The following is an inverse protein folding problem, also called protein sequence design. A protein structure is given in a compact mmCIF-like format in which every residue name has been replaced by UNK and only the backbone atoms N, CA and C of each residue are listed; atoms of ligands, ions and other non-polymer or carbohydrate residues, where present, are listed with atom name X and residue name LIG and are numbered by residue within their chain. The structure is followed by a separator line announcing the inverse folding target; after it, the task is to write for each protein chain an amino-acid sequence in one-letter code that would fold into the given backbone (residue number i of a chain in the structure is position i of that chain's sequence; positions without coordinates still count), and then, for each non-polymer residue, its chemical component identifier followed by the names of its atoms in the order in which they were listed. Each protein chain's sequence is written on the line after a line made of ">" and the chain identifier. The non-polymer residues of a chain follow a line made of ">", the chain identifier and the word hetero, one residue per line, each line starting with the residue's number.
data_IF_188281476776
#
_entry.id   IF_188281476776
#
_cell.length_a   1.000
_cell.length_b   1.000
_cell.length_c   1.000
_cell.angle_alpha   90.00
_cell.angle_beta   90.00
_cell.angle_gamma   90.00
#
_symmetry.space_group_name_H-M   'P 1'
#
loop_
_entity.id
_entity.type
_entity.pdbx_description
1 polymer ?
#
# COMPACT_ATOMS: atom_id res chain seq x y z
N UNK A 1 17.15 -19.51 -6.59
CA UNK A 1 17.34 -18.47 -5.84
C UNK A 1 18.78 -17.76 -5.39
N UNK A 2 18.96 -18.55 -4.17
CA UNK A 2 20.64 -18.94 -3.35
C UNK A 2 21.62 -19.31 -4.47
N UNK A 3 21.64 -20.07 -5.18
CA UNK A 3 22.88 -20.63 -6.33
C UNK A 3 22.96 -19.20 -7.20
N UNK A 4 22.04 -17.96 -7.34
CA UNK A 4 22.29 -17.08 -8.15
C UNK A 4 21.36 -17.70 -9.84
N UNK A 5 20.59 -18.38 -9.78
CA UNK A 5 20.56 -19.36 -11.04
C UNK A 5 19.03 -18.50 -11.38
N UNK A 6 18.30 -18.02 -10.46
CA UNK A 6 16.54 -17.32 -10.79
C UNK A 6 17.30 -15.70 -9.99
N UNK A 7 16.91 -14.89 -11.14
CA UNK A 7 17.00 -13.67 -10.10
C UNK A 7 15.75 -13.44 -9.08
N UNK A 8 15.83 -13.07 -7.88
CA UNK A 8 14.45 -12.97 -7.46
C UNK A 8 13.21 -11.63 -7.60
N UNK A 9 12.33 -11.60 -7.84
CA UNK A 9 11.36 -10.68 -8.14
C UNK A 9 9.96 -10.10 -7.48
N UNK A 10 10.11 -11.48 -6.46
CA UNK A 10 8.50 -11.32 -5.35
C UNK A 10 8.94 -9.64 -4.49
N UNK A 11 7.51 -9.52 -3.87
CA UNK A 11 7.45 -8.64 -2.87
C UNK A 11 6.66 -8.53 -1.86
N UNK A 12 7.32 -8.38 -0.37
CA UNK A 12 5.92 -8.65 0.42
C UNK A 12 5.28 -8.35 0.46
N UNK A 13 3.92 -9.02 0.84
CA UNK A 13 2.75 -8.75 0.32
C UNK A 13 2.17 -7.88 2.28
N UNK A 14 2.82 -7.58 2.94
CA UNK A 14 3.07 -6.78 4.30
C UNK A 14 4.03 -6.30 4.83
N UNK A 15 3.85 -5.33 5.44
CA UNK A 15 4.99 -4.72 6.11
C UNK A 15 5.47 -5.56 7.44
N UNK A 16 6.41 -5.67 7.77
CA UNK A 16 7.28 -6.72 8.71
C UNK A 16 8.18 -5.29 10.05
N UNK A 17 7.37 -5.09 10.91
CA UNK A 17 7.41 -4.18 11.89
C UNK A 17 9.29 -5.21 12.64
N UNK A 18 9.61 -4.27 13.49
CA UNK A 18 10.52 -4.52 14.23
C UNK A 18 10.31 -5.67 15.24
N UNK A 19 9.13 -5.30 16.11
CA UNK A 19 8.68 -6.06 17.11
C UNK A 19 7.07 -6.01 17.03
N UNK A 20 6.45 -7.72 16.91
CA UNK A 20 5.02 -8.01 16.99
C UNK A 20 3.84 -6.82 17.48
N UNK A 21 4.53 -6.30 18.93
CA UNK A 21 3.90 -5.57 19.36
C UNK A 21 3.45 -4.17 18.69
N UNK A 22 4.42 -3.71 17.95
CA UNK A 22 4.66 -2.95 16.78
C UNK A 22 3.42 -2.56 15.91
N UNK A 23 2.47 -3.79 15.72
CA UNK A 23 1.22 -3.68 14.80
C UNK A 23 0.06 -2.83 15.95
N UNK A 24 -0.63 -2.07 15.47
CA UNK A 24 -1.33 -1.26 16.10
C UNK A 24 -2.49 -2.87 16.78
N UNK A 25 -3.09 -3.62 15.74
CA UNK A 25 -3.52 -4.40 16.63
C UNK A 25 -2.99 -5.18 17.59
N UNK A 26 -1.92 -5.07 17.76
CA UNK A 26 -1.27 -6.38 18.82
C UNK A 26 -1.54 -6.48 20.35
N UNK A 27 -2.20 -5.44 20.70
CA UNK A 27 -3.18 -4.74 21.94
C UNK A 27 -4.15 -5.61 22.14
N UNK A 28 -5.21 -5.87 20.78
CA UNK A 28 -6.47 -6.62 20.91
C UNK A 28 -6.88 -7.68 20.14
N UNK A 29 -5.52 -8.21 19.85
CA UNK A 29 -5.45 -9.54 19.33
C UNK A 29 -4.48 -10.03 19.75
N UNK A 30 -4.07 -11.75 20.04
CA UNK A 30 -5.07 -12.67 20.10
C UNK A 30 -6.26 -12.17 21.19
N UNK A 31 -7.72 -12.54 21.14
CA UNK A 31 -8.26 -11.93 21.84
C UNK A 31 -8.43 -12.41 23.60
N UNK A 32 -8.44 -11.40 24.60
CA UNK A 32 -7.77 -12.13 25.97
C UNK A 32 -9.68 -13.13 26.40
N UNK A 33 -9.39 -14.40 26.42
CA UNK A 33 -10.55 -15.08 26.95
C UNK A 33 -10.96 -14.78 28.60
N UNK A 34 -9.77 -14.13 29.11
CA UNK A 34 -9.77 -13.71 30.83
C UNK A 34 -10.70 -12.48 30.78
N UNK A 35 -10.87 -11.36 29.77
CA UNK A 35 -11.48 -10.42 29.97
C UNK A 35 -13.02 -11.10 29.90
N UNK A 36 -13.77 -11.19 31.16
CA UNK A 36 -15.16 -10.98 31.30
C UNK A 36 -15.73 -9.76 30.89
N UNK A 37 -15.91 -9.17 29.78
CA UNK A 37 -16.83 -7.92 29.97
C UNK A 37 -18.05 -8.29 30.02
N UNK A 38 -18.72 -8.00 31.28
CA UNK A 38 -20.08 -8.29 31.95
C UNK A 38 -21.12 -8.00 30.95
N UNK A 39 -20.91 -7.40 30.26
CA UNK A 39 -21.97 -6.40 29.13
C UNK A 39 -22.38 -7.39 27.75
N UNK A 40 -21.68 -8.12 27.74
CA UNK A 40 -22.60 -9.64 26.56
C UNK A 40 -22.83 -10.57 27.09
N UNK A 41 -23.74 -10.68 27.63
CA UNK A 41 -24.52 -11.68 28.01
C UNK A 41 -24.91 -12.50 26.72
N UNK A 42 -24.43 -12.74 26.23
CA UNK A 42 -24.91 -14.23 24.63
C UNK A 42 -25.96 -14.63 25.33
N UNK A 43 -27.32 -15.30 25.66
CA UNK A 43 -27.63 -16.51 25.73
C UNK A 43 -28.46 -17.17 24.74
N UNK A 44 -27.45 -17.73 24.65
CA UNK A 44 -27.98 -18.93 23.20
C UNK A 44 -27.68 -20.32 23.81
N UNK A 45 -28.46 -20.93 24.14
CA UNK A 45 -28.74 -22.14 25.03
C UNK A 45 -28.28 -23.38 24.57
N UNK A 46 -28.62 -23.61 23.29
CA UNK A 46 -28.60 -23.89 21.62
C UNK A 46 -27.48 -24.13 20.85
N UNK A 47 -26.75 -23.10 21.16
CA UNK A 47 -25.47 -23.44 20.07
C UNK A 47 -24.49 -23.35 21.16
N UNK A 48 -23.66 -24.96 21.20
CA UNK A 48 -22.85 -24.99 21.52
C UNK A 48 -21.11 -24.36 20.89
N UNK A 49 -21.38 -23.40 20.68
CA UNK A 49 -20.50 -21.90 20.19
C UNK A 49 -18.97 -22.05 20.94
N UNK A 50 -17.91 -22.90 21.25
CA UNK A 50 -16.80 -23.25 21.88
C UNK A 50 -15.99 -22.13 22.21
N UNK A 51 -16.02 -20.98 21.41
CA UNK A 51 -15.37 -19.76 21.41
C UNK A 51 -16.02 -18.78 21.07
N UNK A 52 -16.82 -17.66 21.95
CA UNK A 52 -17.18 -16.43 21.63
C UNK A 52 -16.13 -15.56 21.48
N UNK A 53 -15.58 -15.17 20.47
CA UNK A 53 -14.44 -14.42 21.05
C UNK A 53 -15.03 -13.29 19.85
N UNK A 54 -15.13 -12.04 20.30
CA UNK A 54 -14.75 -10.89 19.73
C UNK A 54 -13.39 -10.20 19.36
N UNK A 55 -13.58 -9.56 18.45
CA UNK A 55 -12.27 -8.25 18.10
C UNK A 55 -12.79 -7.15 17.67
N UNK A 56 -12.72 -5.95 18.15
CA UNK A 56 -12.82 -4.48 17.72
C UNK A 56 -11.93 -4.13 16.80
N UNK A 57 -11.69 -3.65 15.93
CA UNK A 57 -11.31 -2.98 15.07
C UNK A 57 -10.82 -1.60 15.01
N UNK A 58 -9.48 -0.79 15.57
CA UNK A 58 -9.69 -0.12 16.33
C UNK A 58 -8.54 0.86 15.26
N UNK A 59 -8.16 0.44 14.65
CA UNK A 59 -6.92 1.13 13.48
C UNK A 59 -7.46 1.92 12.35
N UNK A 60 -9.15 2.06 12.16
CA UNK A 60 -9.79 2.75 11.35
C UNK A 60 -8.91 2.32 9.97
N UNK A 61 -8.84 3.90 9.59
CA UNK A 61 -7.88 4.10 7.87
C UNK A 61 -6.72 3.48 8.16
N UNK A 62 -5.75 3.55 9.55
CA UNK A 62 -4.44 3.37 9.67
C UNK A 62 -4.29 1.42 9.84
N UNK A 63 -4.49 0.36 8.48
CA UNK A 63 -4.35 -0.79 8.52
C UNK A 63 -3.10 -1.06 7.65
N UNK A 64 -2.47 -1.82 8.41
CA UNK A 64 -1.30 -2.50 7.50
C UNK A 64 -0.17 -1.38 7.29
N UNK A 65 0.16 -1.11 6.28
CA UNK A 65 1.49 -0.42 5.52
C UNK A 65 0.78 1.00 6.13
N UNK A 66 -0.46 1.84 5.79
CA UNK A 66 -0.38 2.67 5.98
C UNK A 66 -1.02 3.37 7.55
N UNK A 67 -0.67 2.70 8.27
CA UNK A 67 -0.37 2.63 9.80
C UNK A 67 1.17 2.92 10.12
N UNK A 68 2.27 2.07 9.29
CA UNK A 68 3.31 2.26 9.10
C UNK A 68 4.28 3.29 8.68
N UNK A 69 2.94 3.62 7.42
CA UNK A 69 3.62 5.04 6.80
C UNK A 69 3.50 6.43 7.59
N UNK A 70 2.52 6.03 8.22
CA UNK A 70 1.66 7.23 9.00
C UNK A 70 2.60 7.57 10.13
N UNK A 71 2.47 6.89 11.09
CA UNK A 71 2.30 7.35 12.72
C UNK A 71 3.92 6.26 13.38
N UNK A 72 4.44 5.18 12.22
CA UNK A 72 5.23 4.33 13.04
C UNK A 72 6.59 4.26 11.63
N UNK A 73 6.92 5.01 10.88
CA UNK A 73 8.07 4.67 9.86
C UNK A 73 9.61 4.00 10.61
N UNK A 74 9.59 4.50 12.28
CA UNK A 74 10.81 4.14 12.55
C UNK A 74 10.37 2.57 13.06
N UNK A 75 9.57 2.17 12.91
CA UNK A 75 9.19 0.62 13.49
C UNK A 75 9.45 -0.51 12.20
N UNK A 76 9.73 0.38 11.02
CA UNK A 76 9.36 -1.10 9.88
C UNK A 76 11.55 -1.60 10.06
N UNK A 77 10.92 -2.81 9.52
CA UNK A 77 12.37 -3.52 9.44
C UNK A 77 12.12 -3.52 7.82
N UNK A 78 10.88 -4.43 7.56
CA UNK A 78 10.92 -4.29 5.69
C UNK A 78 9.29 -3.95 5.70
N UNK A 79 9.03 -2.91 4.71
CA UNK A 79 8.23 -1.98 4.17
C UNK A 79 7.31 -3.29 3.11
N UNK A 80 6.25 -2.88 3.18
CA UNK A 80 5.44 -3.57 2.02
C UNK A 80 6.08 -2.71 0.91
N UNK A 81 6.00 -4.27 0.18
CA UNK A 81 6.21 -4.27 -1.30
C UNK A 81 7.48 -4.15 -1.39
N UNK A 82 8.52 -4.48 -0.09
CA UNK A 82 9.57 -4.74 -0.09
C UNK A 82 10.22 -6.14 -0.67
N UNK A 83 11.28 -6.24 -1.25
CA UNK A 83 11.87 -7.07 -2.56
C UNK A 83 13.52 -6.96 -2.70
N UNK A 84 14.16 -7.79 -2.91
CA UNK A 84 15.45 -8.03 -3.52
C UNK A 84 15.48 -8.17 -4.76
N UNK A 85 16.50 -7.78 -5.44
CA UNK A 85 17.46 -8.19 -7.02
C UNK A 85 18.86 -8.70 -6.78
N UNK A 86 18.92 -9.52 -7.86
CA UNK A 86 20.64 -9.35 -8.34
C UNK A 86 20.97 -8.33 -9.48
N UNK A 87 20.04 -7.39 -9.74
CA UNK A 87 20.33 -6.58 -10.66
C UNK A 87 19.82 -5.49 -10.30
N UNK A 88 19.58 -3.98 -10.97
CA UNK A 88 19.73 -2.91 -11.19
C UNK A 88 18.65 -2.28 -11.76
N UNK A 89 17.82 -1.00 -11.52
CA UNK A 89 17.28 -0.40 -12.55
C UNK A 89 17.19 0.90 -12.21
N UNK A 90 16.77 1.51 -13.58
CA UNK A 90 16.68 2.70 -13.33
C UNK A 90 16.00 3.27 -14.04
N UNK A 91 14.59 4.52 -13.31
CA UNK A 91 13.25 4.80 -13.55
C UNK A 91 13.28 6.14 -14.40
N UNK A 92 13.13 6.52 -15.54
CA UNK A 92 12.71 7.48 -16.18
C UNK A 92 11.55 7.89 -17.09
N UNK A 93 11.33 9.04 -17.75
CA UNK A 93 10.33 9.22 -18.59
C UNK A 93 9.27 9.24 -17.29
N UNK A 94 8.78 9.58 -16.51
CA UNK A 94 7.36 9.47 -15.48
C UNK A 94 6.41 10.28 -16.14
N UNK A 95 4.79 10.27 -16.57
CA UNK A 95 4.46 10.92 -17.22
C UNK A 95 2.85 10.50 -17.18
N UNK A 96 2.20 11.88 -16.60
CA UNK A 96 0.81 11.71 -16.41
C UNK A 96 -0.09 11.88 -17.05
N UNK A 97 -0.89 10.82 -17.51
CA UNK A 97 -1.86 11.79 -18.83
C UNK A 97 -3.41 11.16 -18.36
N UNK A 98 -4.54 12.15 -18.55
CA UNK A 98 -5.73 12.21 -17.88
C UNK A 98 -7.07 12.27 -19.22
N UNK A 99 -7.74 11.40 -19.30
CA UNK A 99 -8.86 10.99 -20.10
C UNK A 99 -10.28 10.84 -19.33
N UNK A 100 -11.14 11.83 -19.35
CA UNK A 100 -12.09 11.88 -18.41
C UNK A 100 -11.41 12.17 -16.42
N UNK A 101 -11.95 10.76 -16.53
CA UNK A 101 -11.76 10.51 -15.44
C UNK A 101 -10.91 9.72 -14.69
N UNK A 102 -10.57 9.13 -16.20
CA UNK A 102 -9.35 8.63 -15.77
C UNK A 102 -7.56 8.81 -15.88
N UNK A 103 -7.26 8.12 -15.43
CA UNK A 103 -5.78 8.28 -15.28
C UNK A 103 -4.82 7.45 -15.64
N UNK A 104 -4.29 7.94 -16.51
CA UNK A 104 -2.24 6.94 -16.91
C UNK A 104 -1.30 7.25 -16.10
N UNK A 105 -0.66 6.48 -15.77
CA UNK A 105 1.26 7.15 -15.25
C UNK A 105 1.99 6.37 -16.27
N UNK A 106 2.71 6.59 -16.96
CA UNK A 106 3.77 5.50 -17.95
C UNK A 106 4.78 6.03 -17.28
N UNK A 107 6.11 4.96 -17.23
CA UNK A 107 7.15 4.70 -16.78
C UNK A 107 7.96 4.22 -17.45
N UNK A 108 9.15 4.17 -18.02
CA UNK A 108 10.11 3.34 -18.31
C UNK A 108 11.27 3.17 -17.08
N UNK A 109 11.41 1.40 -17.04
CA UNK A 109 12.26 1.09 -16.06
C UNK A 109 13.30 0.42 -17.32
N UNK A 110 14.76 0.49 -17.12
CA UNK A 110 15.60 0.14 -17.45
C UNK A 110 16.07 -0.82 -16.68
N UNK A 111 16.52 -1.87 -16.71
CA UNK A 111 17.57 -2.94 -16.32
C UNK A 111 19.08 -2.11 -16.32
N UNK A 112 20.01 -1.51 -15.49
CA UNK A 112 21.39 -0.47 -15.52
C UNK A 112 22.49 -1.99 -15.03
N UNK A 113 21.98 -3.08 -14.57
CA UNK A 113 22.83 -4.25 -13.91
C UNK A 113 23.30 -5.40 -14.69
N UNK A 114 23.76 -6.36 -14.65
CA UNK A 114 24.43 -7.11 -15.39
C UNK A 114 23.86 -8.75 -15.59
N UNK A 115 22.73 -8.99 -14.92
CA UNK A 115 21.73 -9.93 -15.02
C UNK A 115 20.13 -9.80 -15.46
N UNK A 116 19.56 -10.38 -15.95
CA UNK A 116 18.37 -10.04 -16.47
C UNK A 116 17.34 -10.49 -14.95
N UNK A 117 16.71 -9.73 -15.05
CA UNK A 117 15.56 -9.69 -14.04
C UNK A 117 14.50 -8.58 -14.00
N UNK A 118 13.15 -8.44 -12.85
CA UNK A 118 11.87 -7.61 -13.18
C UNK A 118 12.00 -6.85 -12.27
N UNK A 119 11.35 -5.75 -12.23
CA UNK A 119 11.08 -4.70 -11.40
C UNK A 119 9.56 -4.69 -11.18
N UNK A 120 8.96 -4.47 -10.32
CA UNK A 120 7.98 -3.96 -10.05
C UNK A 120 7.72 -2.50 -9.18
N UNK A 121 6.97 -1.39 -10.04
CA UNK A 121 6.74 0.18 -9.57
C UNK A 121 5.36 0.00 -8.90
N UNK A 122 5.20 0.53 -8.06
CA UNK A 122 4.15 0.82 -7.10
C UNK A 122 4.06 2.18 -7.39
N UNK A 123 2.27 2.91 -7.59
CA UNK A 123 2.16 4.03 -7.63
C UNK A 123 1.10 4.16 -6.75
N UNK A 124 1.00 5.12 -5.54
CA UNK A 124 0.46 5.70 -4.15
C UNK A 124 0.15 6.70 -4.65
N UNK A 125 -0.85 7.38 -4.03
CA UNK A 125 -1.34 8.87 -4.04
C UNK A 125 -1.37 9.26 -3.03
N UNK A 126 -0.81 10.84 -2.31
CA UNK A 126 -1.31 11.50 -1.32
C UNK A 126 -1.68 11.83 -1.36
N UNK A 127 -3.08 12.35 -0.65
CA UNK A 127 -4.59 13.55 -0.95
C UNK A 127 -3.99 14.65 -0.21
N UNK A 128 -4.87 15.76 -0.89
CA UNK A 128 -4.54 16.82 -0.33
C UNK A 128 -5.20 16.87 1.42
N UNK A 129 -4.60 17.88 2.17
CA UNK A 129 -5.04 18.32 3.79
C UNK A 129 -6.72 18.19 3.37
N UNK A 130 -7.80 17.97 4.27
CA UNK A 130 -9.10 18.14 4.40
C UNK A 130 -9.23 17.13 5.66
N UNK A 131 -10.33 17.18 6.49
CA UNK A 131 -11.24 17.08 7.58
C UNK A 131 -11.26 15.86 7.95
N UNK A 132 -11.35 15.08 6.66
CA UNK A 132 -11.62 13.48 6.42
C UNK A 132 -10.11 12.85 6.84
N UNK A 133 -10.20 12.04 7.44
CA UNK A 133 -9.01 11.30 8.49
C UNK A 133 -8.53 10.52 6.99
N UNK A 134 -7.29 10.39 6.65
CA UNK A 134 -6.39 9.78 5.13
C UNK A 134 -5.31 9.29 5.89
N UNK A 135 -4.87 7.94 5.61
CA UNK A 135 -3.87 7.63 5.51
C UNK A 135 -2.20 8.88 4.89
N UNK A 136 -1.21 8.80 5.05
CA UNK A 136 -0.20 9.66 4.58
C UNK A 136 -0.46 9.68 3.12
N UNK A 137 -0.21 8.31 2.27
CA UNK A 137 -0.20 7.28 1.29
C UNK A 137 -1.06 6.17 1.06
N UNK A 138 -1.62 6.15 -0.15
CA UNK A 138 -2.25 4.78 -0.64
C UNK A 138 -1.94 4.51 -1.68
N UNK A 139 -1.95 3.16 -2.07
CA UNK A 139 -1.49 2.24 -3.20
C UNK A 139 -2.50 2.29 -3.94
N UNK A 140 -2.70 3.21 -5.24
CA UNK A 140 -3.49 3.11 -6.25
C UNK A 140 -4.20 1.89 -7.28
N UNK A 141 -2.16 1.55 -7.83
CA UNK A 141 -1.96 0.82 -9.11
C UNK A 141 -0.66 0.33 -8.63
N UNK A 142 -0.33 -0.83 -9.77
CA UNK A 142 0.90 -1.23 -9.39
C UNK A 142 1.48 -2.27 -10.68
N UNK A 143 2.49 -1.96 -10.96
CA UNK A 143 2.83 -3.00 -12.60
C UNK A 143 4.24 -3.88 -12.47
N UNK A 144 4.31 -4.63 -12.90
CA UNK A 144 5.81 -5.78 -13.06
C UNK A 144 5.96 -5.42 -14.62
N UNK A 145 7.41 -5.36 -14.74
CA UNK A 145 8.53 -5.80 -15.76
C UNK A 145 8.05 -6.71 -16.16
N UNK A 146 7.86 -7.36 -17.71
CA UNK A 146 8.52 -7.96 -18.33
C UNK A 146 10.28 -8.45 -17.09
N UNK A 147 10.69 -10.07 -18.07
CA UNK A 147 12.41 -9.86 -17.99
C UNK A 147 12.91 -9.08 -18.66
N UNK A 148 13.76 -8.14 -18.25
CA UNK A 148 14.59 -7.41 -18.37
C UNK A 148 16.06 -7.77 -18.55
N UNK A 149 16.51 -7.87 -19.76
CA UNK A 149 17.89 -8.19 -20.00
C UNK A 149 18.58 -6.94 -19.88
N UNK A 150 20.16 -7.15 -19.56
CA UNK A 150 21.07 -5.79 -19.05
C UNK A 150 21.01 -4.92 -20.00
N UNK A 151 21.13 -3.58 -19.62
CA UNK A 151 20.75 -2.42 -20.48
C UNK A 151 19.28 -2.39 -21.28
N UNK A 152 18.49 -3.37 -21.80
CA UNK A 152 16.86 -3.73 -21.76
C UNK A 152 16.15 -3.25 -21.06
N UNK A 153 15.31 -2.04 -21.80
CA UNK A 153 13.88 -1.32 -21.04
C UNK A 153 12.67 -2.14 -21.26
N UNK A 154 11.77 -1.39 -20.69
CA UNK A 154 9.89 -1.74 -20.79
C UNK A 154 9.19 -0.22 -20.50
N UNK A 155 8.70 0.59 -21.33
CA UNK A 155 7.48 1.25 -20.42
C UNK A 155 6.54 0.29 -19.81
N UNK A 156 6.04 0.69 -18.71
CA UNK A 156 5.20 0.02 -17.85
C UNK A 156 3.65 1.13 -17.55
N UNK A 157 2.85 0.70 -17.77
CA UNK A 157 1.40 1.31 -17.52
C UNK A 157 0.66 1.73 -16.14
N UNK A 158 0.27 2.00 -15.48
CA UNK A 158 -0.40 2.10 -14.69
C UNK A 158 -1.52 3.10 -14.29
N UNK A 159 -2.92 2.86 -14.45
CA UNK A 159 -3.49 3.30 -14.31
C UNK A 159 -5.02 2.89 -13.08
N UNK A 160 -5.63 4.26 -12.92
CA UNK A 160 -6.75 4.04 -11.86
C UNK A 160 -7.48 5.19 -12.49
N UNK A 161 -8.77 5.56 -11.12
CA UNK A 161 -9.83 6.23 -11.68
C UNK A 161 -9.98 7.56 -10.17
N UNK A 162 -10.32 8.64 -10.91
CA UNK A 162 -10.98 9.37 -9.91
C UNK A 162 -11.70 9.00 -8.57
N UNK A 163 -13.10 7.58 -8.79
CA UNK A 163 -13.34 7.01 -7.66
C UNK A 163 -12.23 6.59 -7.18
N UNK A 164 -10.71 6.08 -7.19
CA UNK A 164 -10.21 5.28 -6.79
C UNK A 164 -9.09 6.18 -5.31
N UNK A 165 -9.64 8.04 -6.19
CA UNK A 165 -9.23 8.59 -5.33
C UNK A 165 -9.93 9.44 -3.83
N UNK A 166 -11.07 8.84 -4.15
CA UNK A 166 -12.47 8.96 -3.07
C UNK A 166 -12.14 8.32 -1.74
N UNK A 167 -12.36 8.80 -0.56
CA UNK A 167 -12.44 8.34 0.42
C UNK A 167 -14.28 8.66 1.20
N UNK A 168 -14.46 7.36 1.61
CA UNK A 168 -15.94 7.47 2.60
C UNK A 168 -15.87 8.38 3.77
N UNK A 169 -16.79 9.32 3.57
CA UNK A 169 -17.62 10.49 4.24
C UNK A 169 -18.79 9.80 5.23
N UNK A 170 -19.05 9.73 6.10
CA UNK A 170 -19.54 9.10 6.96
C UNK A 170 -20.78 10.14 7.51
N UNK A 171 -20.38 11.54 7.04
CA UNK A 171 -21.57 12.35 7.65
C UNK A 171 -22.34 12.36 5.99
N UNK A 172 -21.82 11.93 5.50
CA UNK A 172 -22.40 12.25 3.41
C UNK A 172 -22.97 10.72 3.63
N UNK A 173 -22.77 9.83 4.09
CA UNK A 173 -22.90 8.35 3.37
C UNK A 173 -22.56 7.81 2.17
N UNK A 174 -21.28 8.37 1.83
CA UNK A 174 -20.95 8.29 0.39
C UNK A 174 -19.15 8.55 0.32
N UNK A 175 -18.85 8.25 -0.95
CA UNK A 175 -17.77 8.13 -1.26
C UNK A 175 -17.07 9.62 -1.98
N UNK A 176 -16.34 10.83 -1.27
CA UNK A 176 -15.80 11.43 -1.61
C UNK A 176 -14.45 11.73 -2.42
N UNK A 177 -14.25 12.37 -3.64
CA UNK A 177 -13.18 12.73 -3.78
C UNK A 177 -12.59 14.17 -3.98
N UNK A 178 -11.70 14.64 -3.13
CA UNK A 178 -11.81 15.90 -2.47
C UNK A 178 -10.80 16.35 -3.80
N UNK A 179 -11.36 17.61 -3.89
CA UNK A 179 -10.58 18.86 -4.78
C UNK A 179 -9.35 18.94 -4.14
N UNK A 180 -8.31 19.64 -5.29
CA UNK A 180 -7.04 20.07 -4.95
C UNK A 180 -5.71 19.06 -5.86
N UNK A 181 -4.69 19.49 -4.88
CA UNK A 181 -3.39 18.62 -5.95
C UNK A 181 -3.04 17.54 -5.19
N UNK A 182 -3.14 16.50 -5.50
CA UNK A 182 -2.60 15.14 -5.08
C UNK A 182 -1.27 14.92 -5.38
N UNK A 183 -0.28 14.39 -4.59
CA UNK A 183 1.00 13.90 -5.09
C UNK A 183 1.18 12.51 -5.68
N UNK A 184 0.97 12.14 -6.63
CA UNK A 184 1.15 10.60 -7.22
C UNK A 184 3.30 10.38 -7.02
N UNK A 185 3.02 9.36 -6.19
CA UNK A 185 4.30 8.73 -6.01
C UNK A 185 4.62 7.94 -6.61
N UNK A 186 5.63 7.18 -7.08
CA UNK A 186 6.52 6.43 -8.05
C UNK A 186 7.55 5.94 -6.89
N UNK A 187 6.93 4.41 -6.07
CA UNK A 187 7.87 3.74 -5.10
C UNK A 187 8.31 2.35 -5.72
N UNK A 188 9.06 2.25 -4.96
CA UNK A 188 9.50 0.42 -4.87
C UNK A 188 9.29 -0.29 -3.84
N UNK A 189 8.57 0.74 -2.95
CA UNK A 189 8.01 -0.02 -1.98
C UNK A 189 7.48 1.26 -1.45
N UNK A 190 6.26 0.77 -0.16
CA UNK A 190 5.80 1.82 0.86
C UNK A 190 6.55 2.83 1.49
N UNK A 191 7.96 2.70 1.56
CA UNK A 191 8.34 3.87 2.11
C UNK A 191 9.81 4.25 1.02
N UNK A 192 10.09 3.54 0.11
CA UNK A 192 11.17 4.32 -0.99
C UNK A 192 10.71 4.65 -2.50
N UNK A 193 10.36 6.08 -1.90
CA UNK A 193 9.77 6.76 -3.20
C UNK A 193 11.17 7.70 -4.27
N UNK A 194 10.64 6.69 -5.50
CA UNK A 194 11.80 6.84 -6.41
C UNK A 194 11.38 8.34 -7.25
N UNK A 195 10.10 8.96 -7.55
CA UNK A 195 9.87 10.11 -8.50
C UNK A 195 8.42 10.39 -7.97
N UNK A 196 8.00 11.77 -7.92
CA UNK A 196 6.70 12.67 -7.97
C UNK A 196 6.30 13.10 -8.96
N UNK A 197 4.80 12.93 -9.04
CA UNK A 197 3.75 13.56 -9.75
C UNK A 197 2.85 14.48 -9.34
N UNK A 198 2.44 15.61 -9.21
CA UNK A 198 1.02 16.71 -9.32
C UNK A 198 0.06 15.60 -10.10
N UNK A 199 -1.14 15.53 -9.36
CA UNK A 199 -2.29 15.58 -10.29
C UNK A 199 -3.35 16.45 -9.75
N UNK A 200 -3.60 17.39 -10.13
CA UNK A 200 -5.10 17.95 -10.11
C UNK A 200 -6.41 17.98 -10.35
N UNK A 201 -7.42 17.37 -8.77
CA UNK A 201 -8.67 17.16 -9.23
C UNK A 201 -9.56 18.50 -8.85
N UNK A 202 -10.14 18.79 -9.99
CA UNK A 202 -11.22 19.96 -10.36
C UNK A 202 -12.22 19.79 -10.22
N UNK A 203 -13.48 20.23 -9.88
CA UNK A 203 -14.86 19.83 -10.14
C UNK A 203 -15.42 20.29 -11.47
#
# INVERSE_FOLDING_TARGET
>A
VLSAQVNPSGRLPMTFPLDYRDHLSSENYPFDYTSKRSDWEYDAPERKIRNLGWTEYLEGVDVGYRYFCTKATEKISFPFGFGLSYTSFEWSDAALTRKGNDFRVTLRVTNTGDRPGREVVQLYASAPESELCKPVRELKAFAKTPVLSPGSSATLELTFSAYDLASFDESLSAFVSQEGTYTLQLNRDASTIVTTLPLTLKK
#
